data_IF_772538860790
#
_entry.id   IF_772538860790
#
_cell.length_a   1.000
_cell.length_b   1.000
_cell.length_c   1.000
_cell.angle_alpha   90.00
_cell.angle_beta   90.00
_cell.angle_gamma   90.00
#
_symmetry.space_group_name_H-M   'P 1'
#
loop_
_entity.id
_entity.type
_entity.pdbx_description
1 polymer ?
#
# COMPACT_ATOMS: atom_id res chain seq x y z
N UNK A 1 12.09 16.81 4.59
CA UNK A 1 11.27 15.72 4.06
C UNK A 1 10.81 14.42 5.24
N UNK A 2 10.57 13.89 6.06
CA UNK A 2 9.99 12.76 6.63
C UNK A 2 10.07 11.93 5.80
N UNK A 3 11.54 11.06 6.64
CA UNK A 3 11.83 9.76 5.76
C UNK A 3 10.84 8.52 5.79
N UNK A 4 10.46 7.88 4.90
CA UNK A 4 9.12 7.00 4.63
C UNK A 4 9.74 5.18 5.52
N UNK A 5 9.15 5.28 6.41
CA UNK A 5 9.59 3.85 6.70
C UNK A 5 9.65 2.19 6.43
N UNK A 6 10.63 1.68 5.96
CA UNK A 6 10.29 0.61 5.56
C UNK A 6 10.01 -0.42 6.77
N UNK A 7 8.98 -1.41 6.35
CA UNK A 7 8.16 -2.30 7.99
C UNK A 7 7.93 -4.05 6.75
N UNK A 8 8.74 -4.81 7.17
CA UNK A 8 8.47 -6.11 6.33
C UNK A 8 7.39 -7.12 7.44
N UNK A 9 6.14 -7.13 6.44
CA UNK A 9 5.60 -8.13 6.52
C UNK A 9 5.84 -9.56 6.75
N UNK A 10 5.87 -9.69 8.36
CA UNK A 10 6.39 -11.57 8.65
C UNK A 10 4.88 -12.57 8.12
N UNK A 11 5.28 -13.61 7.40
CA UNK A 11 4.52 -14.63 7.11
C UNK A 11 3.89 -15.36 8.34
N UNK A 12 3.23 -16.50 7.98
CA UNK A 12 2.70 -17.38 9.09
C UNK A 12 3.72 -18.17 9.97
N UNK A 13 5.13 -18.41 9.64
CA UNK A 13 6.17 -18.63 9.71
C UNK A 13 7.38 -18.03 10.32
N UNK A 14 8.03 -18.20 11.25
CA UNK A 14 8.60 -17.42 11.50
C UNK A 14 10.02 -17.25 11.10
N UNK A 15 10.90 -15.89 10.46
CA UNK A 15 12.10 -16.39 10.02
C UNK A 15 13.26 -16.94 10.19
N UNK A 16 13.89 -17.86 9.38
CA UNK A 16 15.03 -18.84 10.40
C UNK A 16 16.00 -17.24 10.40
N UNK A 17 17.04 -18.08 11.37
CA UNK A 17 17.69 -17.37 12.24
C UNK A 17 18.78 -16.31 11.55
N UNK A 18 19.52 -17.21 10.07
CA UNK A 18 20.22 -16.14 9.16
C UNK A 18 19.30 -15.19 8.42
N UNK A 19 18.15 -15.19 8.10
CA UNK A 19 17.24 -14.11 7.68
C UNK A 19 16.81 -13.36 9.12
N UNK A 20 16.67 -13.45 9.41
CA UNK A 20 16.38 -12.48 11.04
C UNK A 20 17.45 -11.40 10.81
N UNK A 21 18.75 -11.75 10.75
CA UNK A 21 19.88 -10.73 10.47
C UNK A 21 19.40 -9.93 9.90
N UNK A 22 19.29 -10.35 8.45
CA UNK A 22 18.79 -8.80 7.45
C UNK A 22 17.34 -8.46 8.05
N UNK A 23 16.72 -8.77 8.13
CA UNK A 23 15.26 -8.30 8.94
C UNK A 23 15.39 -7.05 9.77
N UNK A 24 16.38 -7.39 10.55
CA UNK A 24 16.47 -6.85 10.96
C UNK A 24 17.06 -5.17 11.22
N UNK A 25 17.53 -4.59 9.63
CA UNK A 25 17.92 -3.52 9.08
C UNK A 25 16.35 -2.36 8.81
N UNK A 26 15.51 -3.54 8.89
CA UNK A 26 14.09 -2.36 8.68
C UNK A 26 13.46 -1.40 9.52
N UNK A 27 12.99 -0.56 9.56
CA UNK A 27 12.08 0.54 10.92
C UNK A 27 11.32 -0.75 11.78
N UNK A 28 10.94 -1.61 11.52
CA UNK A 28 10.31 -2.37 12.11
C UNK A 28 9.30 -3.65 11.03
N UNK A 29 8.84 -4.68 11.95
CA UNK A 29 8.16 -5.35 11.06
C UNK A 29 6.41 -5.67 11.52
N UNK A 30 5.43 -6.27 10.18
CA UNK A 30 4.17 -6.74 10.76
C UNK A 30 4.22 -8.12 11.15
N UNK A 31 3.69 -8.37 12.26
CA UNK A 31 3.09 -9.71 12.55
C UNK A 31 2.72 -10.73 12.75
N UNK A 32 1.27 -11.65 12.30
CA UNK A 32 0.77 -12.26 12.55
C UNK A 32 0.40 -12.51 13.97
N UNK A 33 -0.35 -12.18 14.22
CA UNK A 33 -1.19 -12.93 15.62
C UNK A 33 -0.41 -14.56 16.02
N UNK A 34 -0.54 -15.62 15.26
CA UNK A 34 -0.17 -16.74 14.94
C UNK A 34 0.98 -16.63 15.62
N UNK A 35 1.92 -16.13 15.24
CA UNK A 35 3.42 -15.84 15.88
C UNK A 35 3.56 -15.04 17.07
N UNK A 36 2.95 -14.38 17.26
CA UNK A 36 2.39 -13.59 18.83
C UNK A 36 1.84 -14.44 20.07
N UNK A 37 0.87 -15.23 19.66
CA UNK A 37 0.34 -16.87 20.33
C UNK A 37 1.59 -17.36 21.02
N UNK A 38 2.84 -17.72 20.48
CA UNK A 38 4.11 -17.98 21.10
C UNK A 38 5.28 -17.47 21.41
N UNK A 39 4.70 -16.20 22.26
CA UNK A 39 5.19 -15.06 23.35
C UNK A 39 6.29 -13.97 21.74
N UNK A 40 6.14 -13.19 22.43
CA UNK A 40 7.40 -11.54 21.71
C UNK A 40 8.76 -12.58 21.03
N UNK A 41 8.84 -12.98 19.72
CA UNK A 41 10.16 -13.57 19.48
C UNK A 41 11.17 -12.38 19.32
N UNK A 42 12.37 -13.13 20.51
CA UNK A 42 13.27 -12.56 20.78
C UNK A 42 14.16 -12.11 19.92
N UNK A 43 14.20 -12.00 18.57
CA UNK A 43 15.10 -11.07 17.73
C UNK A 43 13.85 -10.02 16.79
N UNK A 44 12.82 -9.64 17.16
CA UNK A 44 11.94 -8.72 17.77
C UNK A 44 12.52 -7.51 18.47
N UNK A 45 13.69 -7.19 19.19
CA UNK A 45 13.82 -6.70 20.31
C UNK A 45 14.40 -5.52 19.36
N UNK A 46 14.16 -4.79 18.38
CA UNK A 46 15.19 -3.71 17.93
C UNK A 46 14.04 -3.46 16.95
N UNK A 47 13.74 -2.21 16.66
CA UNK A 47 12.55 -1.55 15.66
C UNK A 47 11.52 -1.61 16.34
N UNK A 48 10.36 -0.77 15.58
CA UNK A 48 9.25 -1.04 15.65
C UNK A 48 8.54 -2.10 15.41
N UNK A 49 7.31 -2.55 16.54
CA UNK A 49 6.59 -3.80 16.33
C UNK A 49 5.47 -2.99 15.78
N UNK A 50 4.97 -4.02 15.08
CA UNK A 50 2.98 -3.47 14.59
C UNK A 50 2.55 -5.23 14.66
N UNK A 51 1.66 -5.55 15.25
CA UNK A 51 0.73 -6.70 15.78
C UNK A 51 -0.46 -6.46 14.79
N UNK A 52 -0.32 -7.27 13.71
CA UNK A 52 -1.76 -8.11 13.55
C UNK A 52 -2.20 -8.46 14.42
N UNK A 53 -3.86 -8.35 14.74
CA UNK A 53 -4.71 -8.42 15.81
C UNK A 53 -6.04 -8.37 15.08
N UNK A 54 -6.72 -10.14 15.02
CA UNK A 54 -7.93 -10.13 14.57
C UNK A 54 -8.94 -9.93 16.40
N UNK A 55 -7.95 -10.36 17.01
CA UNK A 55 -8.62 -10.41 19.05
C UNK A 55 -7.84 -9.91 19.87
N UNK A 56 -8.00 -8.67 20.27
CA UNK A 56 -6.58 -9.20 21.46
C UNK A 56 -6.93 -9.38 22.49
N UNK A 57 -8.24 -10.04 22.87
CA UNK A 57 -8.09 -10.94 23.80
C UNK A 57 -7.58 -12.28 24.11
N UNK A 58 -7.51 -12.39 22.87
CA UNK A 58 -6.55 -14.15 22.74
C UNK A 58 -5.19 -13.80 22.46
N UNK A 59 -4.39 -12.45 22.55
CA UNK A 59 -2.98 -12.27 22.86
C UNK A 59 -2.95 -12.04 24.14
N UNK A 60 -2.42 -12.81 24.80
CA UNK A 60 -1.94 -13.01 26.29
C UNK A 60 -0.76 -12.10 26.42
N UNK A 61 -0.80 -11.09 25.64
CA UNK A 61 -0.10 -10.01 26.09
C UNK A 61 -0.18 -9.59 27.59
N UNK A 62 0.79 -9.87 28.64
CA UNK A 62 1.22 -9.03 29.69
C UNK A 62 1.28 -7.70 29.27
N UNK A 63 0.42 -6.48 29.87
CA UNK A 63 0.51 -5.52 28.59
C UNK A 63 2.32 -5.10 28.90
N UNK A 64 2.33 -4.95 27.48
CA UNK A 64 3.84 -4.60 26.89
C UNK A 64 4.09 -3.45 27.53
N UNK A 65 5.50 -2.95 28.18
CA UNK A 65 5.46 -1.88 29.26
C UNK A 65 5.40 -0.63 27.93
N UNK A 66 6.03 -1.25 26.62
CA UNK A 66 5.84 0.26 25.58
C UNK A 66 5.10 0.43 25.18
N UNK A 67 3.95 1.17 25.65
CA UNK A 67 2.47 1.95 25.45
C UNK A 67 2.27 2.46 23.79
N UNK A 68 3.65 2.34 23.02
CA UNK A 68 4.10 3.12 21.60
C UNK A 68 3.81 2.08 20.35
N UNK A 69 3.77 0.79 20.87
CA UNK A 69 3.41 -0.21 19.66
C UNK A 69 2.06 0.14 19.02
N UNK A 70 2.12 0.29 17.32
CA UNK A 70 0.61 0.50 16.62
C UNK A 70 0.39 -1.11 16.37
N UNK A 71 -1.23 -1.36 16.86
CA UNK A 71 -1.78 -2.39 16.64
C UNK A 71 -2.54 -2.20 15.02
N UNK A 72 -2.30 -3.36 14.47
CA UNK A 72 -2.68 -3.52 13.28
C UNK A 72 -4.47 -3.94 13.32
N UNK A 73 -5.44 -3.16 12.92
CA UNK A 73 -6.71 -3.69 12.94
C UNK A 73 -6.84 -4.23 11.10
N UNK A 74 -6.90 -5.39 10.52
CA UNK A 74 -7.30 -5.97 9.50
C UNK A 74 -9.30 -6.06 9.49
N UNK A 75 -9.97 -5.12 9.84
CA UNK A 75 -11.09 -5.08 10.03
C UNK A 75 -11.49 -3.39 9.37
N UNK A 76 -12.78 -3.45 8.92
CA UNK A 76 -13.37 -2.34 8.53
C UNK A 76 -12.76 -1.30 9.58
N UNK A 77 -13.34 0.17 9.47
CA UNK A 77 -12.93 1.35 10.08
C UNK A 77 -13.96 1.44 10.99
N UNK A 78 -15.25 1.19 11.71
CA UNK A 78 -15.93 0.66 12.46
C UNK A 78 -15.28 0.34 13.52
N UNK A 79 -15.09 -1.50 13.00
CA UNK A 79 -14.59 -2.24 13.88
C UNK A 79 -13.38 -1.92 14.73
N UNK A 80 -12.49 -1.37 13.59
CA UNK A 80 -11.51 -0.54 14.56
C UNK A 80 -10.98 0.74 15.47
N UNK A 81 -12.25 0.70 15.20
CA UNK A 81 -12.94 2.05 16.21
C UNK A 81 -13.51 1.48 17.81
N UNK A 82 -14.24 0.78 17.03
CA UNK A 82 -14.57 -0.06 18.68
C UNK A 82 -13.29 -0.64 19.16
N UNK A 83 -12.62 -0.98 18.66
CA UNK A 83 -11.38 -1.99 19.35
C UNK A 83 -10.69 -0.91 20.21
N UNK A 84 -10.34 0.61 18.88
CA UNK A 84 -9.83 1.40 19.87
C UNK A 84 -10.71 2.14 21.39
N UNK A 85 -11.68 2.25 21.39
CA UNK A 85 -12.36 2.77 21.96
C UNK A 85 -12.62 1.47 23.38
N UNK A 86 -12.44 -0.01 23.15
CA UNK A 86 -12.14 -0.90 24.29
C UNK A 86 -10.48 -0.69 24.69
N UNK A 87 -9.98 -0.47 24.35
CA UNK A 87 -8.99 -0.45 24.29
C UNK A 87 -7.91 0.68 24.35
N UNK A 88 -7.51 2.29 24.84
CA UNK A 88 -7.73 3.67 24.56
C UNK A 88 -6.14 3.67 24.47
N UNK A 89 -5.75 3.25 25.11
CA UNK A 89 -3.95 3.08 25.69
C UNK A 89 -3.01 2.35 24.26
N UNK A 90 -3.98 2.12 23.49
CA UNK A 90 -3.28 1.28 22.30
C UNK A 90 -3.28 2.63 21.07
N UNK A 91 -2.16 2.30 20.47
CA UNK A 91 -1.82 3.12 18.87
C UNK A 91 -2.80 2.11 17.67
N UNK A 92 -3.89 2.24 17.63
CA UNK A 92 -4.91 1.71 16.46
C UNK A 92 -4.29 2.18 15.09
N UNK A 93 -3.89 1.12 13.67
CA UNK A 93 -3.57 1.32 12.61
C UNK A 93 -4.62 0.35 11.67
N UNK A 94 -5.62 0.93 11.42
CA UNK A 94 -6.30 0.49 10.51
C UNK A 94 -5.79 -0.05 9.55
N UNK A 95 -6.47 -1.34 8.67
CA UNK A 95 -5.57 -1.39 7.23
C UNK A 95 -6.90 -1.40 6.68
N UNK A 96 -6.88 -0.97 4.95
CA UNK A 96 -8.19 -0.48 4.26
C UNK A 96 -7.62 -1.04 2.89
N UNK A 97 -8.23 -2.16 2.49
CA UNK A 97 -8.19 -2.85 1.13
C UNK A 97 -8.77 -1.67 -0.03
N UNK A 98 -8.18 -1.02 -1.01
CA UNK A 98 -7.91 0.17 -2.04
C UNK A 98 -8.22 -0.84 -3.25
N UNK A 99 -9.27 -0.50 -4.07
CA UNK A 99 -8.72 -0.90 -5.55
C UNK A 99 -9.14 -0.02 -6.51
N UNK A 100 -8.67 -0.18 -7.77
CA UNK A 100 -9.19 0.77 -8.35
C UNK A 100 -10.06 0.28 -9.28
N UNK A 101 -11.39 1.22 -9.33
CA UNK A 101 -13.06 1.27 -9.89
C UNK A 101 -12.64 0.85 -11.43
N UNK A 102 -13.53 -0.48 -11.82
CA UNK A 102 -13.11 -1.56 -13.05
C UNK A 102 -14.30 -0.27 -13.41
N UNK A 103 -13.83 0.27 -14.71
CA UNK A 103 -14.60 0.91 -16.20
C UNK A 103 -15.48 -0.15 -16.01
N UNK A 104 -16.76 -0.16 -15.51
CA UNK A 104 -18.18 -1.02 -16.40
C UNK A 104 -18.74 0.07 -17.11
N UNK A 105 -18.75 -0.83 -18.42
CA UNK A 105 -19.66 -0.36 -19.53
C UNK A 105 -21.03 -0.19 -19.73
N UNK A 106 -21.52 0.31 -19.25
CA UNK A 106 -23.04 -0.25 -19.59
C UNK A 106 -23.82 0.07 -21.05
N UNK A 107 -24.64 -1.18 -21.61
CA UNK A 107 -25.27 -0.75 -22.70
C UNK A 107 -26.79 -0.06 -22.78
N UNK A 108 -26.67 0.90 -23.27
CA UNK A 108 -27.93 2.26 -23.03
C UNK A 108 -28.89 1.88 -24.36
N UNK A 109 -30.14 0.77 -23.64
CA UNK A 109 -31.13 0.14 -24.72
C UNK A 109 -32.39 1.04 -24.96
N UNK A 110 -32.29 2.43 -24.03
CA UNK A 110 -32.65 3.42 -24.97
C UNK A 110 -32.34 4.19 -26.47
N UNK A 111 -31.60 4.07 -26.82
CA UNK A 111 -31.31 4.42 -27.85
C UNK A 111 -31.93 4.07 -29.02
N UNK A 112 -32.87 3.96 -29.22
CA UNK A 112 -34.09 3.21 -30.12
C UNK A 112 -33.32 4.17 -31.62
N UNK A 113 -32.54 3.83 -32.50
CA UNK A 113 -32.69 4.24 -33.65
C UNK A 113 -31.85 3.31 -34.43
N UNK A 114 -31.96 3.08 -35.42
CA UNK A 114 -31.29 1.81 -36.47
C UNK A 114 -29.63 2.58 -36.23
N UNK A 115 -28.67 1.60 -36.25
CA UNK A 115 -27.28 1.24 -36.78
C UNK A 115 -26.19 1.59 -35.70
N UNK A 116 -26.34 2.04 -34.82
CA UNK A 116 -25.08 2.84 -33.47
C UNK A 116 -25.36 2.64 -32.00
N UNK A 117 -24.56 1.62 -31.82
CA UNK A 117 -24.50 1.67 -30.26
C UNK A 117 -23.28 2.48 -29.51
N UNK A 118 -23.69 3.09 -29.05
CA UNK A 118 -22.45 4.31 -28.15
C UNK A 118 -22.38 3.60 -27.07
N UNK A 119 -20.99 3.71 -27.06
CA UNK A 119 -20.21 3.28 -25.50
C UNK A 119 -20.27 4.50 -24.75
N UNK A 120 -20.76 4.62 -23.76
CA UNK A 120 -20.94 5.82 -23.07
C UNK A 120 -19.78 5.40 -21.77
N UNK A 121 -18.65 5.56 -21.13
CA UNK A 121 -18.16 5.25 -19.94
C UNK A 121 -19.05 5.91 -18.94
N UNK A 122 -19.16 5.14 -18.24
CA UNK A 122 -19.53 6.18 -16.80
C UNK A 122 -18.05 7.28 -15.81
N UNK A 123 -18.40 7.77 -16.77
CA UNK A 123 -17.51 9.35 -16.03
C UNK A 123 -17.11 9.02 -14.68
N UNK A 124 -18.14 8.57 -13.63
CA UNK A 124 -17.64 8.82 -12.41
C UNK A 124 -17.17 7.40 -11.70
N UNK A 125 -16.87 6.53 -12.55
CA UNK A 125 -15.93 5.56 -12.85
C UNK A 125 -14.70 5.44 -13.06
N UNK A 126 -14.13 6.38 -14.01
CA UNK A 126 -13.05 6.65 -14.68
C UNK A 126 -11.59 6.93 -14.24
N UNK A 127 -11.69 7.30 -12.95
CA UNK A 127 -10.81 7.26 -11.92
C UNK A 127 -10.60 7.22 -10.46
N UNK A 128 -12.01 6.63 -10.22
CA UNK A 128 -12.73 6.18 -8.72
C UNK A 128 -11.17 5.04 -8.28
N UNK A 129 -11.09 5.07 -6.85
CA UNK A 129 -10.58 4.29 -6.05
C UNK A 129 -11.51 4.34 -5.22
N UNK A 130 -11.88 2.33 -5.00
CA UNK A 130 -13.01 2.51 -3.48
C UNK A 130 -12.03 1.79 -2.60
N UNK A 131 -12.71 1.33 -1.12
CA UNK A 131 -12.65 0.54 -0.32
C UNK A 131 -13.36 -0.14 0.45
N UNK A 132 -13.60 -1.37 1.14
CA UNK A 132 -14.45 -1.45 2.29
C UNK A 132 -15.70 -1.67 1.33
N UNK A 133 -15.95 -2.72 0.37
CA UNK A 133 -17.50 -2.66 -0.33
C UNK A 133 -18.50 -1.91 -0.80
N UNK A 134 -17.07 -0.77 -1.88
CA UNK A 134 -17.22 0.10 -2.76
C UNK A 134 -17.66 1.64 -2.38
N UNK A 135 -17.06 1.47 -1.45
CA UNK A 135 -17.11 3.20 -0.64
C UNK A 135 -15.96 4.13 -1.50
N UNK A 136 -16.36 5.22 -2.08
CA UNK A 136 -15.25 5.68 -2.61
C UNK A 136 -13.90 6.35 -1.73
N UNK A 137 -12.75 6.39 -1.95
CA UNK A 137 -11.67 6.79 -1.02
C UNK A 137 -11.52 7.50 -0.28
N UNK A 138 -12.59 9.19 -0.85
CA UNK A 138 -12.28 10.00 0.05
C UNK A 138 -13.28 10.01 0.90
N UNK A 139 -14.84 9.78 0.45
CA UNK A 139 -15.23 9.53 1.80
C UNK A 139 -14.62 8.40 2.73
N UNK A 140 -14.34 7.51 2.69
CA UNK A 140 -13.59 6.35 3.26
C UNK A 140 -12.59 6.91 4.55
N UNK A 141 -11.42 7.92 3.68
CA UNK A 141 -10.68 9.06 4.08
C UNK A 141 -11.07 9.88 5.14
N UNK A 142 -12.54 10.68 4.89
CA UNK A 142 -13.19 11.96 5.74
C UNK A 142 -13.78 10.91 6.48
N UNK A 143 -14.07 9.83 7.01
CA UNK A 143 -14.93 8.90 7.92
C UNK A 143 -13.61 7.96 8.84
N UNK A 144 -12.63 7.73 9.00
CA UNK A 144 -11.07 7.46 9.03
C UNK A 144 -11.02 8.37 10.10
N UNK A 145 -10.47 10.16 9.78
CA UNK A 145 -10.63 10.99 10.21
C UNK A 145 -11.55 11.40 11.17
N UNK A 146 -12.84 11.24 10.98
CA UNK A 146 -14.18 11.90 11.63
C UNK A 146 -13.90 10.39 12.83
N UNK A 147 -13.89 9.13 12.67
CA UNK A 147 -13.91 8.51 13.86
C UNK A 147 -12.13 8.87 14.77
N UNK A 148 -11.37 9.65 14.32
CA UNK A 148 -10.26 10.00 15.46
C UNK A 148 -9.22 9.30 14.58
N UNK A 149 -8.49 8.30 13.90
CA UNK A 149 -7.62 7.74 13.17
C UNK A 149 -6.92 9.21 12.82
N UNK A 150 -5.54 9.28 13.16
CA UNK A 150 -4.15 9.41 12.40
C UNK A 150 -3.34 9.13 11.57
N UNK A 151 -3.45 7.40 11.89
CA UNK A 151 -2.59 7.05 10.88
C UNK A 151 -3.37 6.20 10.27
N UNK A 152 -3.15 5.75 8.88
CA UNK A 152 -4.19 4.75 8.11
C UNK A 152 -3.15 3.32 7.37
N UNK A 153 -3.26 2.41 7.17
CA UNK A 153 -2.57 1.81 5.94
C UNK A 153 -3.45 1.29 4.83
N UNK A 154 -3.36 1.87 3.62
CA UNK A 154 -3.97 1.85 2.32
C UNK A 154 -3.24 0.07 2.18
N UNK A 155 -3.99 -0.38 1.71
CA UNK A 155 -3.04 -1.65 1.08
C UNK A 155 -4.21 -1.28 -0.65
N UNK A 156 -3.45 -1.82 -1.45
CA UNK A 156 -3.44 -1.54 -2.63
C UNK A 156 -3.70 -3.06 -3.43
N UNK A 157 -5.24 -3.69 -3.44
CA UNK A 157 -4.94 -4.86 -4.06
C UNK A 157 -4.96 -5.63 -5.37
N UNK A 158 -5.36 -4.12 -6.08
CA UNK A 158 -5.24 -4.50 -7.43
C UNK A 158 -3.99 -4.32 -8.31
N UNK A 159 -2.97 -3.36 -6.99
CA UNK A 159 -1.66 -3.53 -7.44
C UNK A 159 -0.92 -4.30 -7.40
N UNK A 160 -1.29 -5.09 -6.11
CA UNK A 160 -0.67 -6.41 -5.67
C UNK A 160 -0.62 -7.29 -6.53
N UNK A 161 -1.76 -7.59 -7.02
CA UNK A 161 -2.62 -8.74 -7.57
C UNK A 161 -1.79 -8.63 -9.47
N UNK A 162 -1.79 -7.22 -9.71
CA UNK A 162 -0.45 -7.01 -11.22
C UNK A 162 0.77 -7.51 -10.91
N UNK A 163 1.10 -6.82 -9.26
CA UNK A 163 2.85 -6.97 -9.29
C UNK A 163 3.66 -6.03 -10.02
N UNK A 164 3.23 -5.03 -10.61
CA UNK A 164 4.01 -3.85 -11.02
C UNK A 164 4.06 -2.24 -10.22
N UNK A 165 4.46 -2.84 -8.96
CA UNK A 165 4.73 -1.68 -8.07
C UNK A 165 3.55 -0.96 -7.32
N UNK A 166 3.80 -0.21 -6.03
CA UNK A 166 3.05 0.45 -5.45
C UNK A 166 1.86 1.49 -6.51
N UNK A 167 0.82 1.66 -5.73
CA UNK A 167 -0.40 2.42 -5.97
C UNK A 167 0.10 3.81 -5.65
N UNK A 168 0.60 4.64 -6.51
CA UNK A 168 1.57 5.62 -6.25
C UNK A 168 0.41 6.66 -6.37
N UNK A 169 -0.40 6.82 -7.40
CA UNK A 169 -2.20 7.64 -7.63
C UNK A 169 -3.08 7.53 -6.85
N UNK A 170 -2.96 6.03 -5.48
CA UNK A 170 -4.12 6.07 -4.89
C UNK A 170 -3.30 6.91 -3.52
N UNK A 171 -1.95 6.93 -3.60
CA UNK A 171 -1.29 7.97 -2.03
C UNK A 171 -1.26 9.45 -2.35
N UNK A 172 -0.91 9.84 -3.51
CA UNK A 172 -0.99 10.93 -3.84
C UNK A 172 -2.30 11.52 -3.89
N UNK A 173 -3.68 10.88 -4.00
CA UNK A 173 -5.35 11.44 -3.71
C UNK A 173 -5.65 10.92 -2.58
N UNK A 174 -5.33 10.22 -1.96
CA UNK A 174 -5.33 10.08 -0.37
C UNK A 174 -4.68 11.16 0.35
N UNK A 175 -3.40 11.45 0.04
CA UNK A 175 -2.61 12.58 0.61
C UNK A 175 -3.36 14.34 0.73
N UNK A 176 -4.31 14.03 -0.34
CA UNK A 176 -4.99 15.33 -0.56
C UNK A 176 -6.17 15.26 0.26
N UNK A 177 -6.79 14.58 0.94
CA UNK A 177 -8.14 13.74 1.26
C UNK A 177 -7.78 13.55 3.02
N UNK A 178 -6.64 13.46 3.59
CA UNK A 178 -5.98 12.74 5.01
C UNK A 178 -4.81 13.59 5.40
N UNK A 179 -4.76 14.29 6.41
CA UNK A 179 -4.31 14.68 7.07
C UNK A 179 -2.76 14.52 7.54
N UNK A 180 -3.39 12.86 8.04
CA UNK A 180 -2.46 12.01 8.86
C UNK A 180 -1.82 11.52 8.38
N UNK A 181 -0.83 10.08 8.79
CA UNK A 181 0.04 9.49 8.46
C UNK A 181 -0.44 8.56 7.33
N UNK A 182 0.48 8.10 6.56
CA UNK A 182 -0.51 7.30 5.48
C UNK A 182 0.41 6.02 5.75
N UNK A 183 0.50 5.06 5.58
CA UNK A 183 0.90 3.64 5.17
C UNK A 183 0.69 3.15 4.16
N UNK A 184 1.77 2.46 2.86
CA UNK A 184 1.24 1.89 2.25
C UNK A 184 1.74 0.73 1.37
N UNK A 185 0.56 -0.27 1.15
CA UNK A 185 0.81 -1.90 0.64
C UNK A 185 0.53 -1.79 -0.89
N UNK A 186 1.03 -3.60 -1.19
CA UNK A 186 0.36 -4.14 -2.02
C UNK A 186 0.86 -4.16 -3.41
N UNK A 187 2.17 -4.11 -3.86
CA UNK A 187 2.76 -4.31 -5.29
C UNK A 187 4.05 -3.85 -5.67
N UNK A 188 4.95 -4.14 -4.65
CA UNK A 188 6.49 -3.43 -4.75
C UNK A 188 6.71 -5.35 -4.29
N UNK A 189 7.65 -5.23 -5.76
CA UNK A 189 8.33 -6.66 -5.76
C UNK A 189 9.75 -6.41 -6.24
N UNK A 190 10.25 -5.14 -6.03
CA UNK A 190 11.76 -4.34 -6.40
C UNK A 190 11.92 -3.17 -6.25
N UNK A 191 13.34 -2.93 -6.07
CA UNK A 191 14.03 -1.54 -5.29
C UNK A 191 12.68 -0.48 -5.90
N UNK A 192 13.55 -0.85 -7.46
CA UNK A 192 12.58 0.75 -8.24
C UNK A 192 11.43 0.96 -7.70
N UNK A 193 10.50 -0.15 -7.33
CA UNK A 193 9.07 0.62 -6.80
C UNK A 193 9.42 1.01 -5.68
N UNK A 194 10.42 1.26 -4.75
CA UNK A 194 10.30 1.96 -3.90
C UNK A 194 11.57 2.86 -4.10
N UNK A 195 12.44 3.26 -4.95
CA UNK A 195 12.68 4.58 -5.44
C UNK A 195 11.40 5.22 -5.99
N UNK A 196 11.13 4.74 -7.01
CA UNK A 196 9.68 5.77 -7.10
C UNK A 196 8.83 5.85 -6.32
N UNK A 197 8.32 5.39 -5.30
CA UNK A 197 8.02 6.01 -3.51
C UNK A 197 8.44 7.42 -3.23
N UNK A 198 9.89 7.10 -3.49
CA UNK A 198 10.40 8.03 -2.39
C UNK A 198 10.60 9.36 -3.16
N UNK A 199 10.89 9.23 -4.66
CA UNK A 199 10.51 10.73 -5.57
C UNK A 199 8.93 11.21 -5.69
N UNK A 200 7.65 10.20 -5.21
CA UNK A 200 6.49 10.86 -5.38
C UNK A 200 6.47 11.35 -3.63
N UNK A 201 7.34 10.90 -2.89
CA UNK A 201 6.91 11.08 -1.37
C UNK A 201 5.68 10.64 -0.62
N UNK A 202 4.97 11.34 0.62
CA UNK A 202 3.71 11.27 0.76
C UNK A 202 3.26 10.40 1.54
N UNK A 203 4.11 8.86 1.49
CA UNK A 203 4.09 7.98 2.34
C UNK A 203 4.92 7.82 3.84
N UNK A 204 4.31 7.78 4.91
CA UNK A 204 4.81 7.48 6.50
C UNK A 204 5.90 6.47 6.10
N UNK A 205 5.46 5.36 6.01
CA UNK A 205 5.29 4.30 6.00
C UNK A 205 5.31 3.22 4.66
N UNK A 206 6.47 2.63 4.23
CA UNK A 206 5.37 1.48 3.20
C UNK A 206 5.80 0.18 3.91
N UNK A 207 5.25 -1.04 3.62
CA UNK A 207 4.60 -2.49 4.35
C UNK A 207 5.18 -3.32 3.05
N UNK A 208 6.33 -4.19 2.99
CA UNK A 208 6.95 -4.71 2.24
C UNK A 208 6.81 -6.26 2.25
N UNK A 209 6.11 -7.18 1.65
CA UNK A 209 6.29 -8.76 2.05
C UNK A 209 7.75 -9.35 2.26
N UNK A 210 7.74 -10.39 3.38
CA UNK A 210 8.88 -10.95 3.65
C UNK A 210 10.10 -11.43 2.51
N UNK A 211 9.40 -11.74 2.11
CA UNK A 211 10.07 -12.78 0.80
C UNK A 211 10.42 -11.98 -0.38
N UNK A 212 9.96 -10.63 -0.72
CA UNK A 212 10.69 -9.38 -1.56
C UNK A 212 11.41 -9.04 -0.82
N UNK A 213 11.59 -8.84 0.91
CA UNK A 213 12.47 -8.26 1.67
C UNK A 213 13.63 -8.93 1.92
N UNK A 214 13.67 -10.64 1.73
CA UNK A 214 14.82 -11.26 1.35
C UNK A 214 15.16 -11.60 0.34
N UNK A 215 14.47 -11.42 -1.16
CA UNK A 215 15.14 -11.28 -2.24
C UNK A 215 15.83 -10.51 -2.45
N UNK A 216 15.34 -9.27 -2.62
CA UNK A 216 16.00 -7.64 -2.53
C UNK A 216 17.31 -7.69 -1.70
N UNK A 217 16.99 -7.78 -0.45
CA UNK A 217 17.80 -7.36 0.86
C UNK A 217 17.28 -6.07 1.59
N UNK A 218 17.33 -6.28 2.64
CA UNK A 218 16.31 -4.55 3.51
C UNK A 218 17.24 -3.70 3.03
N UNK A 219 18.66 -3.63 3.39
CA UNK A 219 19.69 -2.63 2.69
C UNK A 219 19.60 -1.71 1.56
N UNK A 220 19.15 -2.89 0.67
CA UNK A 220 19.53 -2.33 -0.84
C UNK A 220 17.62 -1.15 -0.71
N UNK A 221 16.54 -2.18 -0.35
CA UNK A 221 15.15 -1.24 0.24
C UNK A 221 15.34 -0.39 0.89
N UNK A 222 16.45 0.03 1.86
CA UNK A 222 16.11 1.21 2.76
C UNK A 222 17.33 2.12 1.72
N UNK A 223 18.27 1.81 1.53
CA UNK A 223 19.26 2.99 0.67
C UNK A 223 18.24 3.75 -1.03
N UNK A 224 17.08 2.54 -1.50
CA UNK A 224 16.19 3.24 -2.61
C UNK A 224 15.44 3.73 -1.77
N UNK A 225 14.38 3.88 -0.19
CA UNK A 225 13.80 4.87 0.43
C UNK A 225 14.49 6.00 0.24
N UNK A 226 15.88 5.98 0.46
CA UNK A 226 16.79 7.17 0.92
C UNK A 226 17.17 8.26 -0.74
N UNK A 227 17.33 7.95 -1.19
CA UNK A 227 17.82 7.63 -2.57
C UNK A 227 16.96 8.82 -3.65
N UNK A 228 15.70 8.68 -3.12
CA UNK A 228 14.92 9.45 -4.06
C UNK A 228 14.92 10.93 -4.20
N UNK A 229 15.82 11.46 -3.67
CA UNK A 229 16.04 12.76 -4.08
C UNK A 229 16.74 13.31 -4.97
N UNK A 230 17.83 12.36 -5.96
CA UNK A 230 19.15 13.11 -6.45
C UNK A 230 18.90 12.66 -8.00
N UNK A 231 18.21 11.08 -8.27
CA UNK A 231 18.41 10.70 -9.85
C UNK A 231 16.66 10.25 -9.90
N UNK A 232 15.94 10.64 -9.90
CA UNK A 232 14.64 10.09 -10.28
C UNK A 232 15.09 10.12 -11.97
N UNK A 233 15.14 8.94 -12.65
CA UNK A 233 15.07 8.38 -13.86
C UNK A 233 13.98 8.78 -14.30
N UNK A 234 13.59 9.64 -15.32
CA UNK A 234 12.56 9.75 -16.25
C UNK A 234 11.87 8.57 -16.47
N UNK A 235 10.77 8.12 -16.26
CA UNK A 235 9.68 6.85 -16.60
C UNK A 235 10.08 6.90 -17.75
N UNK A 236 10.55 6.56 -18.52
CA UNK A 236 11.20 6.16 -20.16
C UNK A 236 9.74 5.07 -20.20
N UNK A 237 8.66 5.88 -21.05
CA UNK A 237 7.62 5.21 -21.96
C UNK A 237 8.28 4.63 -22.53
N UNK A 238 8.19 3.12 -22.90
CA UNK A 238 8.52 2.78 -24.00
C UNK A 238 8.39 3.48 -25.67
N UNK A 239 9.72 3.80 -26.19
CA UNK A 239 9.41 4.51 -27.28
C UNK A 239 8.55 3.79 -27.79
N UNK A 240 7.30 4.00 -28.90
CA UNK A 240 6.32 3.60 -29.16
C UNK A 240 7.18 4.22 -30.85
N UNK A 241 8.10 3.46 -31.51
CA UNK A 241 8.88 3.74 -33.03
C UNK A 241 7.52 4.54 -33.64
N UNK A 242 7.71 5.19 -34.10
CA UNK A 242 6.73 5.95 -35.35
C UNK A 242 7.47 5.72 -36.46
N UNK A 243 6.74 4.42 -36.86
CA UNK A 243 6.34 3.95 -38.01
C UNK A 243 5.71 4.73 -39.38
N UNK A 244 6.39 5.64 -39.79
CA UNK A 244 5.84 6.54 -41.07
C UNK A 244 6.59 7.82 -41.23
N UNK A 245 7.83 7.83 -42.13
CA UNK A 245 6.94 7.94 -43.58
C UNK A 245 8.49 7.52 -44.86
N UNK A 246 8.26 6.89 -45.79
CA UNK A 246 7.47 7.25 -46.86
C UNK A 246 8.45 7.58 -47.90
N UNK A 247 8.30 6.29 -49.21
CA UNK A 247 8.07 6.73 -50.36
C UNK A 247 9.06 7.52 -51.00
N UNK A 248 10.34 7.52 -51.72
CA UNK A 248 11.30 8.23 -51.82
C UNK A 248 11.08 7.88 -53.38
N UNK A 249 10.36 7.79 -54.13
CA UNK A 249 10.43 7.01 -56.09
C UNK A 249 11.35 7.91 -55.96
N UNK A 250 12.46 7.47 -57.13
CA UNK A 250 13.39 7.80 -57.89
C UNK A 250 12.82 7.29 -59.46
N UNK A 251 12.30 7.93 -60.40
CA UNK A 251 12.33 7.50 -61.69
C UNK A 251 13.39 8.44 -62.26
N UNK A 252 13.99 8.12 -63.34
CA UNK A 252 14.73 8.88 -64.20
C UNK A 252 16.18 9.16 -64.31
N UNK A 253 17.62 8.45 -64.90
CA UNK A 253 18.92 8.51 -65.33
C UNK A 253 19.24 7.58 -65.29
#
# INVERSE_FOLDING_TARGET
MATTGLFIEIGEYPPEPEQQASLQQARGVVVGQSLFDQGRPEWLRQGELVVRCDDPERIAVTPAEDDDEPWLAVTGLERAAALRDRWPGRRWLPQLEVSKQEVVYHFNDSALGEGFRFYIPDTGAIHGYVGNGDERIEALLARAAGLGFDTLWLHGAGAESRGRGLDLDLLERAGRHFDGDLWISGGAREERHLFNLAAQGGAAAVVVPQPVALECGCERLLLALESGGDDAVPLGLPAMAATGDAAGRDRSG
#
